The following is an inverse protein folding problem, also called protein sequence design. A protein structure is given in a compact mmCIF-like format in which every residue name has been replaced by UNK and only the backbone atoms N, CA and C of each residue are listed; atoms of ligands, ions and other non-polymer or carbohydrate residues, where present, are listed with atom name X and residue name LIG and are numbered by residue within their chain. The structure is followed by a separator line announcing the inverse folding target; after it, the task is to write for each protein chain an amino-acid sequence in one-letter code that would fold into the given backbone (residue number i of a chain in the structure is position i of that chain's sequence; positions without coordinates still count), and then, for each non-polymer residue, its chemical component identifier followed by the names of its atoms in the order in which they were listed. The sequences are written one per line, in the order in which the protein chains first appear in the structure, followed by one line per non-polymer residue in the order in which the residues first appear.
data_IF_413565923238
#
_entry.id   IF_413565923238
#
_cell.length_a   1.000
_cell.length_b   1.000
_cell.length_c   1.000
_cell.angle_alpha   90.00
_cell.angle_beta   90.00
_cell.angle_gamma   90.00
#
_symmetry.space_group_name_H-M   'P 1'
#
loop_
_entity.id
_entity.type
_entity.pdbx_description
1 polymer ?
#
# COMPACT_ATOMS: atom_id res chain seq x y z
N UNK A 1 16.27 8.21 -1.30
CA UNK A 1 15.09 7.70 -2.14
C UNK A 1 13.87 8.62 -1.43
N UNK A 2 12.92 9.08 -2.83
CA UNK A 2 12.31 9.86 -2.51
C UNK A 2 10.88 9.18 -1.94
N UNK A 3 9.63 9.96 -1.28
CA UNK A 3 8.36 9.25 -0.87
C UNK A 3 7.86 8.71 -2.24
N UNK A 4 7.49 9.51 -3.33
CA UNK A 4 7.16 9.17 -4.75
C UNK A 4 7.97 7.71 -4.99
N UNK A 5 9.52 7.71 -5.03
CA UNK A 5 10.22 6.33 -5.31
C UNK A 5 9.64 4.96 -4.34
N UNK A 6 9.16 5.62 -3.13
CA UNK A 6 9.09 4.69 -2.18
C UNK A 6 7.72 3.85 -2.58
N UNK A 7 6.32 5.08 -3.01
CA UNK A 7 5.27 4.51 -3.15
C UNK A 7 5.17 3.76 -4.66
N UNK A 8 6.07 4.40 -5.82
CA UNK A 8 6.08 3.81 -6.90
C UNK A 8 6.34 2.32 -7.09
N UNK A 9 7.18 1.66 -5.71
CA UNK A 9 7.53 0.68 -5.43
C UNK A 9 6.78 -0.40 -4.88
N UNK A 10 5.61 0.55 -4.72
CA UNK A 10 4.55 -0.53 -4.07
C UNK A 10 3.94 -1.87 -4.56
N UNK A 11 3.76 -1.34 -6.02
CA UNK A 11 2.76 -2.19 -6.86
C UNK A 11 3.37 -3.29 -7.30
N UNK A 12 4.48 -3.66 -7.19
CA UNK A 12 5.81 -4.56 -7.59
C UNK A 12 5.98 -5.49 -6.03
N UNK A 13 6.06 -4.74 -4.84
CA UNK A 13 6.64 -5.20 -3.70
C UNK A 13 5.30 -5.85 -3.01
N UNK A 14 3.91 -5.62 -3.54
CA UNK A 14 3.01 -6.40 -3.12
C UNK A 14 2.30 -7.34 -4.11
N UNK A 15 2.59 -7.46 -5.23
CA UNK A 15 1.72 -7.96 -6.14
C UNK A 15 1.13 -9.67 -6.09
N UNK A 16 1.84 -10.42 -5.47
CA UNK A 16 1.34 -11.36 -4.69
C UNK A 16 0.32 -11.31 -3.72
N UNK A 17 0.20 -10.29 -3.13
CA UNK A 17 -0.84 -10.19 -2.14
C UNK A 17 -1.88 -9.42 -2.39
N UNK A 18 -2.31 -8.75 -3.20
CA UNK A 18 -3.44 -8.07 -3.94
C UNK A 18 -3.97 -8.72 -5.13
N UNK A 19 -5.69 -8.69 -5.15
CA UNK A 19 -6.26 -8.70 -6.19
C UNK A 19 -5.47 -8.31 -7.50
N UNK A 20 -5.72 -9.20 -8.27
CA UNK A 20 -5.36 -9.05 -9.93
C UNK A 20 -5.78 -7.52 -10.58
N UNK A 21 -7.17 -7.78 -10.31
CA UNK A 21 -7.95 -5.89 -10.73
C UNK A 21 -7.49 -5.24 -9.70
N UNK A 22 -7.15 -5.33 -8.76
CA UNK A 22 -6.28 -4.42 -7.63
C UNK A 22 -5.11 -3.67 -8.12
N UNK A 23 -4.31 -4.81 -8.62
CA UNK A 23 -2.33 -4.61 -8.95
C UNK A 23 -2.48 -3.99 -10.24
N UNK A 24 -3.80 -4.31 -11.00
CA UNK A 24 -4.11 -3.00 -12.31
C UNK A 24 -4.44 -2.01 -12.06
N UNK A 25 -4.94 -1.90 -10.87
CA UNK A 25 -5.37 -0.70 -10.57
C UNK A 25 -4.40 0.51 -10.21
N UNK A 26 -3.51 -0.57 -9.60
CA UNK A 26 -2.14 0.39 -8.63
C UNK A 26 -1.21 0.65 -9.55
N UNK A 27 -0.99 -0.31 -10.82
CA UNK A 27 0.05 0.54 -11.86
C UNK A 27 -0.45 1.53 -12.42
N UNK A 28 -2.11 1.07 -12.92
CA UNK A 28 -2.63 2.53 -13.62
C UNK A 28 -2.08 3.84 -12.56
N UNK A 29 -2.34 3.82 -11.39
CA UNK A 29 -2.57 4.59 -10.56
C UNK A 29 -0.68 5.55 -10.38
N UNK A 30 0.30 5.01 -10.46
CA UNK A 30 1.44 5.21 -10.36
C UNK A 30 1.78 5.93 -11.81
N UNK A 31 1.72 4.84 -12.87
CA UNK A 31 1.23 5.58 -14.20
C UNK A 31 0.84 6.85 -14.36
N UNK A 32 -0.14 7.07 -13.89
CA UNK A 32 -0.73 8.75 -13.27
C UNK A 32 -0.46 10.01 -12.82
N UNK A 33 0.50 9.16 -11.51
CA UNK A 33 1.03 10.18 -10.33
C UNK A 33 -0.14 10.30 -9.35
N UNK A 34 -1.03 9.17 -9.13
CA UNK A 34 -1.38 9.48 -8.03
C UNK A 34 -1.60 8.10 -6.88
N UNK A 35 0.08 8.93 -6.37
CA UNK A 35 0.41 8.18 -5.21
C UNK A 35 -1.07 7.90 -3.76
N UNK A 36 -1.88 9.21 -3.63
CA UNK A 36 -2.42 8.93 -2.23
C UNK A 36 -3.51 8.33 -2.83
N UNK A 37 -4.32 7.70 -3.76
CA UNK A 37 -4.85 6.99 -4.51
C UNK A 37 -4.46 5.56 -4.22
N UNK A 38 -3.47 5.37 -4.77
CA UNK A 38 -2.28 4.06 -4.46
C UNK A 38 -2.10 3.69 -3.43
N UNK A 39 -1.44 4.08 -2.63
CA UNK A 39 -1.82 3.74 -0.94
C UNK A 39 -2.94 3.58 -0.43
N UNK A 40 -3.96 3.76 -0.78
CA UNK A 40 -5.36 3.81 -0.35
C UNK A 40 -5.84 2.56 -1.03
N UNK A 41 -5.68 2.75 -2.01
CA UNK A 41 -6.18 1.20 -2.36
C UNK A 41 -5.22 0.19 -2.35
N UNK A 42 -4.03 -0.11 -2.27
CA UNK A 42 -2.99 -1.04 -1.47
C UNK A 42 -3.95 -1.35 -0.01
N UNK A 43 -3.80 -0.44 0.66
CA UNK A 43 -4.40 -0.97 2.09
C UNK A 43 -5.39 -1.28 1.92
N UNK A 44 -6.74 -0.62 1.60
CA UNK A 44 -7.62 -1.56 1.31
C UNK A 44 -7.72 -3.03 0.81
N UNK A 45 -7.38 -3.01 -0.48
CA UNK A 45 -7.15 -4.40 -0.50
C UNK A 45 -6.52 -5.50 0.25
N UNK A 46 -5.26 -5.40 0.49
CA UNK A 46 -4.34 -6.14 1.97
C UNK A 46 -5.33 -6.10 3.18
N UNK A 47 -6.44 -5.01 3.54
CA UNK A 47 -7.17 -5.67 4.37
C UNK A 47 -8.31 -6.56 3.83
N UNK A 48 -9.28 -6.31 2.59
CA UNK A 48 -9.79 -7.14 1.93
C UNK A 48 -9.58 -8.61 1.85
N UNK A 49 -8.13 -8.80 0.95
CA UNK A 49 -7.60 -10.08 0.94
C UNK A 49 -7.43 -11.02 2.27
N UNK A 50 -7.08 -10.26 3.41
CA UNK A 50 -6.48 -10.61 4.71
C UNK A 50 -5.24 -11.31 4.54
N UNK A 51 -4.25 -10.99 3.44
CA UNK A 51 -3.09 -11.06 2.98
C UNK A 51 -2.06 -10.24 4.08
N UNK A 52 -1.47 -11.48 4.98
CA UNK A 52 -0.18 -10.51 6.33
C UNK A 52 0.68 -9.47 5.17
N UNK A 53 0.98 -8.50 6.66
CA UNK A 53 1.96 -7.91 6.10
C UNK A 53 3.05 -7.72 7.41
N UNK A 54 4.18 -7.45 7.07
CA UNK A 54 5.47 -7.67 8.05
C UNK A 54 5.41 -6.66 8.86
N UNK A 55 6.09 -6.83 10.12
CA UNK A 55 6.10 -5.17 10.77
C UNK A 55 6.64 -4.45 10.14
N UNK A 56 8.27 -4.92 9.36
CA UNK A 56 8.07 -3.57 8.35
C UNK A 56 7.50 -3.17 7.13
N UNK A 57 6.72 -3.94 7.01
CA UNK A 57 5.81 -3.24 5.89
C UNK A 57 4.89 -2.17 6.39
N UNK A 58 4.13 -2.56 7.80
CA UNK A 58 3.25 -2.27 8.11
C UNK A 58 3.52 -0.87 8.23
N UNK A 59 5.07 -0.40 9.14
CA UNK A 59 6.03 0.45 9.66
C UNK A 59 5.88 1.85 8.58
N UNK A 60 6.64 0.78 7.22
CA UNK A 60 6.73 1.59 5.78
C UNK A 60 5.36 1.97 5.54
N UNK A 61 4.00 1.29 5.47
CA UNK A 61 3.02 2.13 5.25
C UNK A 61 2.35 3.22 5.82
N UNK A 62 2.68 3.05 7.41
CA UNK A 62 2.36 3.77 8.37
C UNK A 62 3.21 5.47 8.07
N UNK A 63 4.61 5.24 7.65
CA UNK A 63 5.27 6.20 7.87
C UNK A 63 4.78 6.90 6.05
N UNK A 64 4.52 6.37 5.13
CA UNK A 64 3.85 7.14 3.98
C UNK A 64 2.78 8.07 3.81
N UNK A 65 1.47 7.05 4.98
CA UNK A 65 0.24 7.57 4.93
C UNK A 65 1.18 8.93 5.74
N UNK A 66 1.58 8.90 6.78
CA UNK A 66 2.03 10.21 7.51
C UNK A 66 2.38 11.22 6.62
N UNK A 67 3.28 11.01 5.93
CA UNK A 67 3.78 12.08 4.88
C UNK A 67 3.14 12.48 4.23
N UNK A 68 1.91 11.74 3.75
CA UNK A 68 0.78 11.89 2.43
C UNK A 68 -0.29 12.67 3.29
N UNK A 69 -0.25 12.78 4.89
CA UNK A 69 -1.19 13.66 5.64
C UNK A 69 -2.14 12.95 5.22
N UNK A 70 -2.51 11.19 5.13
CA UNK A 70 -3.68 10.25 5.16
C UNK A 70 -3.68 9.83 6.52
N UNK A 71 -5.13 9.26 7.09
CA UNK A 71 -5.39 8.73 7.86
C UNK A 71 -4.58 7.47 8.03
N UNK A 72 -4.11 6.69 9.08
CA UNK A 72 -3.78 5.30 9.36
C UNK A 72 -4.51 4.52 9.63
N UNK A 73 -5.90 4.83 9.52
CA UNK A 73 -6.80 4.11 10.61
C UNK A 73 -7.39 2.48 9.57
N UNK A 74 -6.66 2.51 8.18
CA UNK A 74 -7.04 1.05 7.21
C UNK A 74 -5.55 0.15 7.91
N UNK A 75 -5.02 0.70 8.43
CA UNK A 75 -3.44 -0.36 8.96
C UNK A 75 -3.79 -1.52 10.40
N UNK A 76 -4.95 -0.82 10.94
CA UNK A 76 -5.14 -1.69 12.19
C UNK A 76 -5.96 -3.02 11.88
N UNK A 77 -6.54 -3.12 10.23
CA UNK A 77 -7.00 -4.10 9.52
C UNK A 77 -6.29 -5.20 9.15
N UNK A 78 -5.37 -4.88 8.78
CA UNK A 78 -3.69 -5.64 8.79
C UNK A 78 -3.41 -6.49 9.71
N UNK A 79 -3.28 -7.65 9.04
CA UNK A 79 -2.32 -8.95 9.82
C UNK A 79 -1.26 -8.54 9.60
N UNK A 80 -0.48 -8.71 11.06
CA UNK A 80 1.03 -8.93 11.16
C UNK A 80 1.71 -9.96 11.29
N UNK A 81 2.26 -10.72 10.53
CA UNK A 81 3.13 -11.64 10.65
C UNK A 81 4.31 -11.43 10.92
N UNK A 82 4.68 -12.27 11.78
CA UNK A 82 5.82 -12.53 12.94
C UNK A 82 6.31 -11.53 14.02
#
# INVERSE_FOLDING_TARGET
MSDIDRVAALPARFAGRVRPADLEGLRSMAGAGEWRELVDLLVASLGATGAPVTAGERGELASLLAAMDMPGTGLDDLGVEG
#
